data_IF_581632697191
#
_entry.id   IF_581632697191
#
_cell.length_a   1.000
_cell.length_b   1.000
_cell.length_c   1.000
_cell.angle_alpha   90.00
_cell.angle_beta   90.00
_cell.angle_gamma   90.00
#
_symmetry.space_group_name_H-M   'P 1'
#
loop_
_entity.id
_entity.type
_entity.pdbx_description
1 polymer ?
#
# COMPACT_ATOMS: atom_id res chain seq x y z
N UNK A 1 7.37 -27.22 -24.84
CA UNK A 1 8.21 -27.96 -23.65
C UNK A 1 9.36 -28.23 -23.42
N UNK A 2 10.20 -28.14 -23.34
CA UNK A 2 11.62 -28.37 -23.68
C UNK A 2 11.77 -29.08 -21.91
N UNK A 3 11.99 -30.07 -22.03
CA UNK A 3 12.22 -31.10 -20.65
C UNK A 3 13.63 -31.09 -20.60
N UNK A 4 14.74 -30.81 -19.87
CA UNK A 4 15.66 -31.38 -19.39
C UNK A 4 15.27 -33.03 -18.81
N UNK A 5 16.50 -33.46 -19.19
CA UNK A 5 16.77 -35.15 -18.49
C UNK A 5 17.88 -35.10 -17.69
N UNK A 6 17.90 -35.79 -16.58
CA UNK A 6 19.09 -36.25 -16.00
C UNK A 6 19.02 -38.08 -15.80
N UNK A 7 19.67 -38.56 -16.79
CA UNK A 7 19.90 -39.93 -16.20
C UNK A 7 21.03 -40.46 -15.66
N UNK A 8 20.37 -41.65 -14.64
CA UNK A 8 21.62 -42.53 -14.64
C UNK A 8 22.00 -42.21 -13.10
N UNK A 9 21.04 -41.40 -12.07
CA UNK A 9 20.67 -41.01 -10.67
C UNK A 9 20.59 -42.15 -10.25
N UNK A 10 21.20 -41.97 -8.39
CA UNK A 10 20.97 -42.92 -7.69
C UNK A 10 19.53 -42.86 -7.43
N UNK A 11 18.19 -43.51 -6.12
CA UNK A 11 17.46 -42.99 -5.49
C UNK A 11 18.14 -42.34 -4.38
N UNK A 12 17.30 -41.40 -3.79
CA UNK A 12 18.12 -40.28 -2.92
C UNK A 12 17.36 -38.58 -3.04
N UNK A 13 17.94 -38.13 -1.99
CA UNK A 13 17.79 -36.61 -2.20
C UNK A 13 18.26 -35.52 -2.61
N UNK A 14 17.74 -34.94 -3.56
CA UNK A 14 18.36 -34.37 -4.46
C UNK A 14 17.77 -32.57 -4.51
N UNK A 15 18.59 -31.55 -4.72
CA UNK A 15 18.74 -30.62 -4.39
C UNK A 15 19.14 -29.88 -5.90
N UNK A 16 18.25 -29.57 -6.49
CA UNK A 16 18.27 -28.46 -7.70
C UNK A 16 18.56 -26.97 -7.48
N UNK A 17 19.70 -26.76 -7.84
CA UNK A 17 19.76 -25.44 -7.68
C UNK A 17 19.87 -24.63 -9.24
N UNK A 18 18.75 -23.48 -9.48
CA UNK A 18 19.07 -22.87 -11.31
C UNK A 18 20.17 -22.32 -10.86
N UNK A 19 20.88 -21.94 -12.20
CA UNK A 19 21.96 -21.47 -12.50
C UNK A 19 21.91 -19.79 -12.63
N UNK A 20 20.91 -19.65 -12.49
CA UNK A 20 19.55 -17.68 -12.39
C UNK A 20 19.34 -17.97 -11.46
N UNK A 21 18.72 -16.30 -10.92
CA UNK A 21 18.24 -15.99 -9.87
C UNK A 21 17.03 -16.33 -10.01
N UNK A 22 16.08 -16.54 -11.17
CA UNK A 22 14.90 -16.24 -11.95
C UNK A 22 13.88 -17.38 -11.31
N UNK A 23 14.40 -18.58 -10.79
CA UNK A 23 13.81 -19.98 -10.07
C UNK A 23 14.46 -19.88 -8.78
N UNK A 24 13.26 -20.53 -7.84
CA UNK A 24 13.50 -21.45 -6.84
C UNK A 24 14.25 -22.09 -6.72
N UNK A 25 15.76 -22.34 -5.79
CA UNK A 25 16.12 -23.78 -5.36
C UNK A 25 14.73 -24.58 -5.01
N UNK A 26 14.76 -25.64 -5.75
CA UNK A 26 13.75 -27.00 -5.21
C UNK A 26 14.63 -27.94 -4.51
N UNK A 27 14.04 -29.21 -3.58
CA UNK A 27 14.32 -29.96 -3.10
C UNK A 27 13.51 -31.30 -3.34
N UNK A 28 14.04 -32.31 -4.09
CA UNK A 28 13.25 -33.73 -4.14
C UNK A 28 13.70 -35.24 -3.81
N UNK A 29 12.97 -35.74 -3.39
CA UNK A 29 13.19 -37.31 -3.05
C UNK A 29 13.09 -37.92 -4.61
N UNK A 30 14.22 -38.55 -5.30
CA UNK A 30 14.02 -39.62 -6.16
C UNK A 30 13.82 -41.31 -5.65
N UNK A 31 12.52 -41.38 -5.73
CA UNK A 31 12.27 -42.55 -5.15
C UNK A 31 11.68 -43.74 -6.30
N UNK A 32 11.83 -43.32 -7.35
CA UNK A 32 11.13 -44.19 -8.61
C UNK A 32 11.75 -44.18 -9.79
N UNK A 33 11.73 -44.90 -10.70
CA UNK A 33 12.51 -44.65 -12.15
C UNK A 33 12.29 -43.61 -13.32
N UNK A 34 11.62 -42.99 -13.15
CA UNK A 34 10.27 -42.11 -14.18
C UNK A 34 9.77 -40.72 -13.47
N UNK A 35 10.65 -40.10 -12.37
CA UNK A 35 10.36 -38.86 -11.59
C UNK A 35 10.02 -37.98 -12.50
N UNK A 36 8.93 -36.65 -12.94
CA UNK A 36 9.07 -35.71 -13.11
C UNK A 36 8.71 -34.75 -12.08
N UNK A 37 9.63 -33.63 -12.17
CA UNK A 37 9.89 -32.34 -10.97
C UNK A 37 9.69 -30.75 -11.91
N UNK A 38 8.85 -30.46 -11.28
CA UNK A 38 8.26 -29.14 -11.94
C UNK A 38 8.83 -27.85 -10.95
N UNK A 39 10.10 -27.40 -11.75
CA UNK A 39 10.49 -25.91 -11.35
C UNK A 39 9.78 -25.09 -11.26
N UNK A 40 9.34 -24.06 -10.11
CA UNK A 40 8.78 -23.13 -10.02
C UNK A 40 9.49 -21.72 -10.02
N UNK A 41 9.08 -21.11 -10.84
CA UNK A 41 9.28 -19.71 -11.14
C UNK A 41 9.48 -18.93 -10.07
N UNK A 42 9.94 -17.62 -10.08
CA UNK A 42 9.81 -16.68 -9.04
C UNK A 42 8.42 -16.14 -9.21
N UNK A 43 7.64 -15.97 -8.27
CA UNK A 43 6.03 -15.83 -8.07
C UNK A 43 6.62 -14.20 -7.44
N UNK A 44 5.43 -13.69 -8.53
CA UNK A 44 4.93 -12.03 -7.92
C UNK A 44 4.19 -11.91 -6.25
N UNK A 45 4.59 -10.97 -5.85
CA UNK A 45 4.30 -10.94 -4.25
C UNK A 45 4.41 -9.27 -4.09
N UNK A 46 3.57 -9.13 -3.27
CA UNK A 46 3.31 -7.26 -2.90
C UNK A 46 3.96 -6.83 -1.49
N UNK A 47 4.82 -6.15 -2.21
CA UNK A 47 5.53 -5.11 -0.91
C UNK A 47 5.10 -3.69 -0.68
N UNK A 48 3.91 -3.23 0.11
CA UNK A 48 3.59 -2.26 -0.09
C UNK A 48 4.22 -0.97 1.22
N UNK A 49 4.23 0.28 0.66
CA UNK A 49 4.13 1.28 1.93
C UNK A 49 4.05 2.49 1.68
N UNK A 50 3.80 3.37 3.31
CA UNK A 50 3.31 4.51 3.04
C UNK A 50 4.34 5.27 3.18
N UNK A 51 4.73 6.20 2.28
CA UNK A 51 6.05 7.28 2.70
C UNK A 51 6.84 6.46 3.05
N UNK A 52 7.40 5.05 2.39
CA UNK A 52 8.59 4.74 1.92
C UNK A 52 8.64 3.03 3.42
N UNK A 53 7.19 3.55 4.25
CA UNK A 53 7.58 2.35 5.60
C UNK A 53 6.06 2.09 5.52
N UNK A 54 5.90 0.71 6.83
CA UNK A 54 4.89 -0.21 6.79
C UNK A 54 3.97 0.43 7.19
N UNK A 55 4.24 1.48 7.92
CA UNK A 55 3.12 2.45 9.04
C UNK A 55 3.59 4.20 8.49
N UNK A 56 2.77 4.95 8.46
CA UNK A 56 3.21 6.31 8.75
C UNK A 56 1.96 7.14 9.50
N UNK A 57 2.39 8.19 9.63
CA UNK A 57 1.73 9.22 10.62
C UNK A 57 1.42 10.36 9.89
N UNK A 58 0.42 10.89 9.63
CA UNK A 58 -0.81 11.82 8.86
C UNK A 58 -1.49 13.03 9.63
N UNK A 59 -1.25 14.10 9.40
CA UNK A 59 -3.32 14.66 9.59
C UNK A 59 -3.65 14.83 8.94
N UNK A 60 -5.29 14.92 9.36
CA UNK A 60 -5.98 14.91 8.42
C UNK A 60 -5.99 16.37 7.30
N UNK A 61 -6.39 16.16 6.64
CA UNK A 61 -6.17 16.84 5.24
C UNK A 61 -4.66 16.91 4.53
N UNK A 62 -3.79 16.21 5.34
CA UNK A 62 -2.17 15.60 4.34
C UNK A 62 -2.36 14.62 3.37
N UNK A 63 -1.27 14.44 2.41
CA UNK A 63 -1.63 14.10 1.33
C UNK A 63 -0.58 12.72 2.14
N UNK A 64 -0.90 11.76 1.95
CA UNK A 64 0.34 9.93 2.06
C UNK A 64 0.29 9.12 0.71
N UNK A 65 1.95 9.21 0.66
CA UNK A 65 2.32 8.57 -0.98
C UNK A 65 2.29 7.20 -0.46
N UNK A 66 1.91 6.65 -1.29
CA UNK A 66 2.02 4.61 -1.30
C UNK A 66 2.68 4.51 -2.79
N UNK A 67 3.75 3.55 -2.33
CA UNK A 67 4.38 2.74 -3.32
C UNK A 67 4.19 1.26 -3.39
N UNK A 68 3.84 0.23 -4.29
CA UNK A 68 3.06 -1.08 -4.12
C UNK A 68 4.83 -1.30 -4.71
N UNK A 69 5.41 -2.88 -4.81
CA UNK A 69 6.87 -3.05 -5.59
C UNK A 69 6.17 -4.98 -5.64
N UNK A 70 5.97 -5.01 -6.73
CA UNK A 70 5.71 -6.56 -7.43
C UNK A 70 6.67 -6.85 -8.24
N UNK A 71 6.45 -7.76 -9.04
CA UNK A 71 7.10 -8.36 -10.31
C UNK A 71 6.53 -8.71 -11.38
N UNK A 72 6.62 -8.88 -12.54
CA UNK A 72 6.21 -8.97 -13.73
C UNK A 72 6.11 -10.75 -13.76
N UNK A 73 4.98 -11.48 -13.72
CA UNK A 73 5.50 -12.91 -14.14
C UNK A 73 6.35 -13.61 -14.91
N UNK A 74 6.43 -14.64 -14.97
CA UNK A 74 6.82 -15.83 -16.08
C UNK A 74 5.90 -16.00 -16.95
N UNK A 75 5.14 -15.41 -18.16
CA UNK A 75 4.38 -16.17 -18.85
C UNK A 75 4.61 -16.76 -20.50
N UNK A 76 5.93 -17.33 -20.11
CA UNK A 76 6.51 -18.83 -21.07
C UNK A 76 5.70 -19.50 -21.07
N UNK A 77 5.02 -20.12 -22.37
CA UNK A 77 4.55 -21.38 -23.05
C UNK A 77 2.85 -20.14 -22.76
N UNK A 78 2.36 -19.14 -23.04
CA UNK A 78 1.09 -18.94 -22.60
C UNK A 78 0.97 -17.74 -23.72
N UNK A 79 -0.26 -17.85 -24.32
CA UNK A 79 -0.69 -16.99 -25.45
C UNK A 79 -1.50 -15.42 -25.19
N UNK A 80 -1.99 -16.31 -23.57
CA UNK A 80 -2.69 -14.76 -22.84
C UNK A 80 -2.66 -14.98 -21.18
N UNK A 81 -2.62 -13.64 -20.98
CA UNK A 81 -1.90 -13.58 -19.40
C UNK A 81 -2.62 -12.42 -18.95
N UNK A 82 -3.46 -12.51 -17.84
CA UNK A 82 -4.50 -11.44 -16.51
C UNK A 82 -3.25 -11.07 -16.02
N UNK A 83 -2.88 -9.68 -15.16
CA UNK A 83 -2.60 -9.39 -13.94
C UNK A 83 -3.44 -8.28 -13.81
N UNK A 84 -4.24 -8.53 -12.38
CA UNK A 84 -5.21 -7.65 -11.71
C UNK A 84 -4.08 -7.01 -10.79
N UNK A 85 -4.24 -5.98 -10.46
CA UNK A 85 -4.25 -4.49 -9.07
C UNK A 85 -5.16 -4.25 -8.78
N UNK A 86 -5.25 -4.38 -7.73
CA UNK A 86 -6.25 -3.53 -6.56
C UNK A 86 -6.03 -3.12 -5.61
N UNK A 87 -6.13 -2.07 -4.58
CA UNK A 87 -6.32 -1.32 -3.80
C UNK A 87 -7.59 -0.51 -3.00
N UNK A 88 -7.37 -0.99 -1.51
CA UNK A 88 -8.50 -0.97 -0.98
C UNK A 88 -8.42 -0.18 -0.11
N UNK A 89 -8.92 0.92 0.13
CA UNK A 89 -8.64 2.01 1.30
C UNK A 89 -9.30 2.13 2.57
N UNK A 90 -9.31 2.42 3.47
CA UNK A 90 -10.55 2.67 4.90
C UNK A 90 -11.14 3.92 4.41
N UNK A 91 -12.29 4.28 5.06
CA UNK A 91 -12.97 5.49 5.07
C UNK A 91 -12.25 6.52 5.07
N UNK A 92 -11.24 6.16 6.12
CA UNK A 92 -10.18 7.64 6.53
C UNK A 92 -9.54 8.15 5.45
N UNK A 93 -9.39 7.70 4.19
CA UNK A 93 -8.49 8.16 2.85
C UNK A 93 -9.73 8.43 2.15
N UNK A 94 -9.09 9.62 1.26
CA UNK A 94 -10.17 10.11 -0.01
C UNK A 94 -9.20 9.78 -0.91
N UNK A 95 -9.67 9.21 -1.80
CA UNK A 95 -9.00 8.82 -3.14
C UNK A 95 -10.11 9.15 -4.47
N UNK A 96 -9.51 10.12 -5.64
CA UNK A 96 -10.01 10.63 -6.78
C UNK A 96 -9.02 10.00 -8.17
N UNK A 97 -9.33 9.80 -9.04
CA UNK A 97 -8.42 9.68 -10.41
C UNK A 97 -7.42 10.66 -10.90
N UNK A 98 -8.55 11.76 -10.28
CA UNK A 98 -7.92 13.28 -10.68
C UNK A 98 -6.60 13.89 -10.07
N UNK A 99 -6.80 12.87 -8.61
CA UNK A 99 -5.94 13.41 -7.53
C UNK A 99 -4.90 12.07 -6.67
N UNK A 100 -5.25 10.82 -7.62
CA UNK A 100 -4.32 9.43 -7.64
C UNK A 100 -2.83 9.82 -7.82
N UNK A 101 -2.48 10.89 -8.92
CA UNK A 101 -1.11 10.93 -9.62
C UNK A 101 -0.54 9.40 -9.61
N UNK A 102 -1.59 8.87 -10.41
CA UNK A 102 -1.07 7.16 -10.63
C UNK A 102 0.16 7.53 -11.35
N UNK A 103 1.23 6.75 -10.69
CA UNK A 103 2.50 6.58 -11.95
C UNK A 103 2.97 4.70 -11.69
N UNK A 104 3.26 3.62 -13.07
CA UNK A 104 3.88 2.63 -12.84
C UNK A 104 4.60 2.25 -13.75
N UNK A 105 5.92 1.63 -13.10
CA UNK A 105 6.93 1.42 -13.85
C UNK A 105 7.56 0.22 -14.15
N UNK A 106 7.39 -0.57 -14.90
CA UNK A 106 8.05 -1.79 -15.34
C UNK A 106 9.69 -2.20 -15.55
N UNK A 107 10.61 -2.79 -14.57
CA UNK A 107 11.88 -2.79 -14.69
C UNK A 107 12.49 -0.59 -14.76
N UNK A 108 13.13 -0.41 -15.56
CA UNK A 108 13.10 1.21 -15.54
C UNK A 108 12.03 1.98 -16.72
N UNK A 109 11.28 1.36 -17.32
CA UNK A 109 10.50 2.23 -18.26
C UNK A 109 9.19 2.58 -17.51
N UNK A 110 8.87 3.73 -17.69
CA UNK A 110 7.22 4.37 -16.93
C UNK A 110 6.26 4.18 -17.89
N UNK A 111 5.14 3.11 -17.84
CA UNK A 111 3.68 2.61 -18.80
C UNK A 111 3.44 3.76 -19.07
N UNK A 112 2.48 4.11 -20.02
CA UNK A 112 1.58 5.86 -20.40
C UNK A 112 0.06 5.12 -19.54
N UNK A 113 -0.44 5.95 -19.05
CA UNK A 113 -1.78 5.79 -18.93
C UNK A 113 -2.78 5.44 -20.49
N UNK A 114 -3.66 4.82 -20.42
CA UNK A 114 -4.87 4.93 -21.31
C UNK A 114 -4.03 4.25 -22.40
N UNK A 115 -2.56 3.93 -22.74
CA UNK A 115 -2.15 3.09 -23.75
C UNK A 115 -2.11 1.84 -23.33
N UNK A 116 -1.63 2.00 -21.83
CA UNK A 116 -0.04 0.61 -21.29
C UNK A 116 -1.39 0.18 -20.25
N UNK A 117 -2.21 0.83 -19.43
CA UNK A 117 -3.18 1.10 -18.39
C UNK A 117 -4.03 1.71 -18.60
N UNK A 118 -5.16 1.14 -17.89
CA UNK A 118 -6.62 2.27 -17.24
C UNK A 118 -6.30 2.10 -15.46
N UNK A 119 -6.97 3.25 -14.90
CA UNK A 119 -7.13 3.32 -13.47
C UNK A 119 -8.94 3.08 -13.41
N UNK A 120 -9.55 3.18 -12.47
CA UNK A 120 -10.65 3.57 -12.18
C UNK A 120 -10.77 3.09 -10.67
N UNK A 121 -11.34 4.24 -10.16
CA UNK A 121 -11.20 4.57 -8.67
C UNK A 121 -12.95 4.44 -8.10
N UNK A 122 -12.87 3.43 -7.80
CA UNK A 122 -14.71 3.09 -7.09
C UNK A 122 -15.05 2.18 -6.04
N UNK A 123 -15.95 3.12 -5.13
CA UNK A 123 -16.18 2.79 -3.46
C UNK A 123 -14.91 2.64 -2.48
N UNK A 124 -14.00 3.73 -2.92
CA UNK A 124 -12.85 3.48 -2.04
C UNK A 124 -11.96 2.65 -2.61
N UNK A 125 -11.61 1.91 -3.45
CA UNK A 125 -11.20 0.98 -4.58
C UNK A 125 -10.38 1.74 -5.51
N UNK A 126 -9.18 1.60 -5.91
CA UNK A 126 -8.61 1.41 -6.91
C UNK A 126 -8.50 0.68 -7.75
N UNK A 127 -8.99 0.31 -9.07
CA UNK A 127 -8.32 -0.55 -9.74
C UNK A 127 -7.74 -0.32 -10.69
N UNK A 128 -6.82 -1.47 -11.33
CA UNK A 128 -5.82 -0.98 -12.54
C UNK A 128 -6.32 -2.08 -13.43
N UNK A 129 -5.94 -2.11 -14.40
CA UNK A 129 -6.69 -2.99 -16.09
C UNK A 129 -5.44 -2.53 -17.35
N UNK A 130 -4.73 -3.66 -17.41
CA UNK A 130 -3.50 -3.48 -18.45
C UNK A 130 -3.57 -4.63 -19.49
N UNK A 131 -5.32 -4.57 -19.66
CA UNK A 131 -5.44 -5.39 -20.91
C UNK A 131 -5.22 -6.50 -20.90
N UNK A 132 -4.52 -7.28 -22.11
CA UNK A 132 -3.78 -8.43 -21.80
C UNK A 132 -2.98 -8.17 -21.61
N UNK A 133 -2.10 -8.95 -20.55
CA UNK A 133 -0.90 -8.74 -19.68
C UNK A 133 0.35 -9.24 -20.83
N UNK A 134 0.22 -10.31 -21.25
CA UNK A 134 0.74 -10.99 -22.26
C UNK A 134 1.83 -10.29 -23.36
N UNK A 135 1.58 -9.04 -23.44
CA UNK A 135 2.38 -7.89 -23.97
C UNK A 135 3.72 -7.49 -23.58
N UNK A 136 3.97 -8.00 -22.14
CA UNK A 136 5.14 -7.54 -21.38
C UNK A 136 5.61 -9.05 -21.34
N UNK A 137 5.74 -9.99 -21.71
CA UNK A 137 6.26 -11.45 -21.20
C UNK A 137 7.69 -11.13 -21.85
N UNK A 138 8.26 -10.28 -22.15
CA UNK A 138 9.52 -9.96 -22.32
C UNK A 138 10.53 -9.66 -21.37
N UNK A 139 9.25 -8.74 -20.47
CA UNK A 139 9.88 -7.82 -18.77
C UNK A 139 9.93 -9.21 -17.91
N UNK A 140 9.50 -10.25 -17.94
CA UNK A 140 9.70 -11.50 -17.06
C UNK A 140 10.59 -11.31 -15.96
N UNK A 141 10.09 -11.01 -14.35
CA UNK A 141 11.19 -11.17 -13.36
C UNK A 141 11.50 -9.27 -13.02
N UNK A 142 11.25 -8.51 -13.85
CA UNK A 142 11.57 -7.45 -13.87
C UNK A 142 10.69 -6.72 -12.48
N UNK A 143 10.82 -5.56 -11.63
CA UNK A 143 10.32 -4.87 -11.26
C UNK A 143 8.65 -4.17 -11.52
N UNK A 144 7.73 -4.95 -11.12
CA UNK A 144 6.42 -4.18 -11.75
C UNK A 144 6.24 -3.11 -10.22
N UNK A 145 5.88 -1.97 -10.25
CA UNK A 145 5.85 -0.46 -8.88
C UNK A 145 5.03 0.21 -9.55
N UNK A 146 4.28 0.46 -8.50
CA UNK A 146 2.97 1.23 -7.96
C UNK A 146 3.19 2.32 -7.33
N UNK A 147 3.13 3.52 -7.54
CA UNK A 147 3.07 4.69 -7.02
C UNK A 147 2.04 5.52 -7.20
N UNK A 148 0.85 6.00 -6.21
CA UNK A 148 -0.10 6.78 -6.43
C UNK A 148 -0.13 7.87 -5.02
N UNK A 149 -1.03 8.52 -4.61
CA UNK A 149 -1.31 9.21 -3.32
C UNK A 149 -2.90 9.23 -3.26
N UNK A 150 -2.96 9.34 -1.76
CA UNK A 150 -4.40 9.59 -0.91
C UNK A 150 -4.38 10.83 -0.05
N UNK A 151 -5.45 11.37 0.64
CA UNK A 151 -5.41 12.30 1.59
C UNK A 151 -6.30 11.90 2.75
N UNK A 152 -5.65 12.29 3.70
CA UNK A 152 -6.80 11.73 5.05
C UNK A 152 -7.44 12.72 5.45
N UNK A 153 -9.05 12.15 5.53
CA UNK A 153 -9.98 12.82 5.80
C UNK A 153 -10.73 12.60 7.06
N UNK A 154 -11.72 13.33 7.57
CA UNK A 154 -12.20 13.44 8.94
C UNK A 154 -12.86 12.08 9.30
N UNK A 155 -12.91 10.93 8.77
CA UNK A 155 -13.13 9.69 8.91
C UNK A 155 -11.57 9.07 9.57
N UNK A 156 -10.74 9.28 9.38
CA UNK A 156 -9.70 8.69 9.97
C UNK A 156 -9.70 9.14 11.72
N UNK A 157 -10.09 7.91 12.04
CA UNK A 157 -9.22 7.20 13.20
C UNK A 157 -8.62 7.00 13.88
N UNK A 158 -7.84 7.21 15.10
CA UNK A 158 -7.09 6.68 16.21
C UNK A 158 -7.01 5.16 16.07
N UNK A 159 -5.69 4.69 16.38
CA UNK A 159 -5.43 3.09 16.88
C UNK A 159 -5.33 2.45 15.43
N UNK A 160 -4.75 2.39 14.48
CA UNK A 160 -4.08 1.82 13.68
C UNK A 160 -5.48 1.15 12.71
N UNK A 161 -6.82 1.74 12.70
CA UNK A 161 -7.97 1.77 11.60
C UNK A 161 -7.95 2.40 10.70
N UNK A 162 -6.97 3.35 10.27
CA UNK A 162 -6.80 4.08 8.79
C UNK A 162 -6.02 2.98 8.10
N UNK A 163 -6.37 2.32 7.02
CA UNK A 163 -5.43 1.04 6.22
C UNK A 163 -5.45 1.22 4.51
N UNK A 164 -4.90 1.09 4.33
CA UNK A 164 -4.85 0.58 2.57
C UNK A 164 -3.91 -0.70 2.78
N UNK A 165 -4.77 -1.07 1.43
CA UNK A 165 -4.59 -2.80 1.26
C UNK A 165 -4.66 -2.95 -0.27
N UNK A 166 -3.21 -3.21 -0.72
CA UNK A 166 -2.77 -3.73 -2.10
C UNK A 166 -3.13 -5.68 -2.26
N UNK A 167 -3.82 -5.24 -3.66
CA UNK A 167 -3.93 -7.11 -3.97
C UNK A 167 -3.39 -7.16 -5.56
N UNK A 168 -3.02 -8.20 -5.53
CA UNK A 168 -2.45 -8.85 -6.74
C UNK A 168 -3.03 -10.12 -7.08
N UNK A 169 -3.71 -10.66 -8.51
CA UNK A 169 -3.88 -11.53 -9.05
C UNK A 169 -3.57 -11.61 -10.16
N UNK A 170 -2.89 -13.11 -10.53
CA UNK A 170 -2.05 -13.08 -12.22
C UNK A 170 -2.74 -14.82 -12.50
N UNK A 171 -2.56 -15.06 -13.74
CA UNK A 171 -2.64 -16.24 -13.99
C UNK A 171 -3.11 -15.96 -15.81
N UNK A 172 -3.23 -17.29 -16.47
CA UNK A 172 -3.39 -17.29 -17.92
C UNK A 172 -5.04 -16.88 -18.63
N UNK A 173 -6.06 -16.99 -17.46
CA UNK A 173 -7.37 -17.42 -17.54
C UNK A 173 -8.04 -16.44 -16.60
N UNK A 174 -9.03 -15.65 -16.52
CA UNK A 174 -9.36 -14.83 -15.69
C UNK A 174 -10.35 -15.48 -14.29
N UNK A 175 -10.86 -16.58 -14.93
CA UNK A 175 -11.44 -17.79 -14.09
C UNK A 175 -10.69 -18.92 -13.51
N UNK A 176 -9.03 -18.72 -13.53
CA UNK A 176 -8.02 -19.48 -12.79
C UNK A 176 -6.77 -18.61 -12.31
N UNK A 177 -7.40 -17.31 -11.64
CA UNK A 177 -6.09 -16.57 -11.02
C UNK A 177 -5.65 -17.79 -9.76
N UNK A 178 -4.21 -16.85 -9.59
CA UNK A 178 -3.50 -17.43 -8.07
C UNK A 178 -4.41 -17.16 -7.14
N UNK A 179 -3.84 -17.41 -6.01
CA UNK A 179 -4.14 -17.10 -4.87
C UNK A 179 -4.46 -15.45 -4.62
N UNK A 180 -4.79 -14.50 -4.27
CA UNK A 180 -4.45 -13.14 -3.87
C UNK A 180 -3.15 -13.12 -2.87
N UNK A 181 -2.30 -12.35 -3.63
CA UNK A 181 -1.37 -11.70 -2.47
C UNK A 181 -1.56 -10.46 -2.53
N UNK A 182 -1.63 -9.86 -1.11
CA UNK A 182 -2.13 -9.03 -0.16
C UNK A 182 -1.13 -8.33 0.72
N UNK A 183 -0.52 -7.11 0.90
CA UNK A 183 -0.02 -6.30 1.97
C UNK A 183 -0.74 -5.18 2.03
N UNK A 184 -0.49 -4.59 3.52
CA UNK A 184 -1.62 -3.75 3.85
C UNK A 184 -0.40 -2.45 4.81
N UNK A 185 -1.05 -1.39 4.79
CA UNK A 185 -0.49 0.15 5.26
C UNK A 185 -1.37 0.48 6.50
N UNK A 186 -0.59 1.00 7.70
CA UNK A 186 -1.21 1.89 8.58
C UNK A 186 -1.06 3.44 8.25
N UNK A 187 -2.05 4.10 8.79
CA UNK A 187 -2.05 5.76 8.71
C UNK A 187 -2.11 5.80 9.70
N UNK A 188 -1.56 6.56 10.80
CA UNK A 188 -1.95 6.84 12.02
C UNK A 188 -2.03 8.43 12.50
N UNK A 189 -3.31 8.52 13.23
CA UNK A 189 -3.27 9.85 13.90
C UNK A 189 -3.18 9.93 15.03
N UNK A 190 -2.82 11.46 15.78
CA UNK A 190 -2.82 11.17 17.28
C UNK A 190 -3.32 11.89 18.12
N UNK A 191 -3.71 11.72 19.46
CA UNK A 191 -4.44 12.82 20.35
C UNK A 191 -3.42 13.04 21.42
N UNK A 192 -3.34 14.73 21.39
CA UNK A 192 -2.62 15.45 22.15
C UNK A 192 -3.99 15.92 23.40
N UNK A 193 -3.21 15.87 24.62
CA UNK A 193 -3.95 16.24 25.41
C UNK A 193 -3.14 17.16 26.05
N UNK A 194 -4.22 18.68 26.21
CA UNK A 194 -3.70 19.93 26.55
C UNK A 194 -4.04 20.75 28.08
N UNK A 195 -3.27 20.49 29.18
CA UNK A 195 -3.15 20.56 30.63
C UNK A 195 -3.25 22.42 31.22
N UNK A 196 -3.53 23.21 31.45
CA UNK A 196 -3.23 24.23 31.61
C UNK A 196 -3.81 24.24 33.01
N UNK A 197 -2.21 24.38 34.14
CA UNK A 197 -2.59 24.58 35.46
C UNK A 197 -1.76 26.05 36.06
N UNK A 198 -2.29 26.51 37.52
CA UNK A 198 -1.71 27.33 38.05
C UNK A 198 -0.57 26.89 38.41
N UNK A 199 0.28 28.43 37.81
CA UNK A 199 1.52 28.15 39.40
C UNK A 199 1.86 27.98 40.46
N UNK A 200 2.67 26.75 40.19
CA UNK A 200 2.69 26.16 41.81
C UNK A 200 1.81 25.19 42.14
N UNK A 201 0.78 24.73 41.58
CA UNK A 201 -0.17 23.63 41.56
C UNK A 201 -0.72 23.03 40.59
N UNK A 202 -1.64 22.09 40.74
CA UNK A 202 -1.89 21.02 39.59
C UNK A 202 -3.35 21.32 39.66
N UNK A 203 -3.96 22.50 39.96
CA UNK A 203 -4.78 23.23 40.07
C UNK A 203 -5.49 23.66 38.34
N UNK A 204 -5.78 22.59 37.51
CA UNK A 204 -6.36 23.15 36.87
C UNK A 204 -7.57 24.71 36.31
N UNK A 205 -6.63 25.12 34.78
CA UNK A 205 -7.79 26.64 35.10
C UNK A 205 -8.14 26.15 33.38
N UNK A 206 -9.23 26.80 33.95
CA UNK A 206 -10.70 26.89 32.31
C UNK A 206 -10.52 28.32 31.78
N UNK A 207 -10.99 28.48 30.30
CA UNK A 207 -10.57 29.50 29.78
C UNK A 207 -9.37 29.95 29.36
N UNK A 208 -8.38 29.26 29.42
CA UNK A 208 -7.24 29.75 28.97
C UNK A 208 -7.12 29.09 27.45
N UNK A 209 -6.80 29.73 26.13
CA UNK A 209 -6.98 30.08 25.17
C UNK A 209 -5.37 29.96 24.63
N UNK A 210 -5.30 29.16 23.35
CA UNK A 210 -4.72 28.08 22.80
C UNK A 210 -4.40 28.55 21.37
N UNK A 211 -3.85 28.64 20.36
CA UNK A 211 -3.42 28.11 18.95
C UNK A 211 -2.51 27.07 18.59
N UNK A 212 -2.78 26.04 18.44
CA UNK A 212 -1.95 24.53 17.36
C UNK A 212 -0.98 24.88 16.38
N UNK A 213 -0.16 24.67 16.40
CA UNK A 213 0.63 24.81 14.86
C UNK A 213 1.51 23.55 14.58
N UNK A 214 1.99 23.35 13.32
CA UNK A 214 2.40 21.91 13.32
C UNK A 214 3.93 22.77 12.93
N UNK A 215 5.10 21.88 13.96
CA UNK A 215 6.02 21.96 13.38
C UNK A 215 7.12 22.91 14.78
N UNK A 216 7.67 23.53 14.89
CA UNK A 216 8.48 24.55 15.99
C UNK A 216 8.27 26.14 15.57
N UNK A 217 7.88 26.62 14.87
CA UNK A 217 7.36 28.18 14.36
C UNK A 217 5.84 28.29 14.24
N UNK A 218 5.92 29.68 15.25
CA UNK A 218 4.07 29.97 14.78
C UNK A 218 4.37 31.27 14.45
N UNK A 219 4.65 31.08 13.11
CA UNK A 219 4.50 32.05 12.04
C UNK A 219 3.89 31.70 10.99
N UNK A 220 3.30 30.11 11.13
CA UNK A 220 2.66 29.40 10.05
C UNK A 220 0.93 29.71 10.36
N UNK A 221 0.42 29.15 9.52
CA UNK A 221 -1.07 28.92 9.32
C UNK A 221 -0.97 28.17 10.87
N UNK A 222 -2.04 28.79 11.85
CA UNK A 222 -2.88 27.40 12.43
C UNK A 222 -3.04 26.16 12.76
N UNK A 223 -3.26 24.94 13.00
CA UNK A 223 -3.99 24.12 12.81
C UNK A 223 -5.75 24.47 13.05
N UNK A 224 -6.63 23.93 11.90
CA UNK A 224 -8.22 24.45 12.32
C UNK A 224 -8.74 23.02 13.25
N UNK A 225 -10.07 23.44 13.20
CA UNK A 225 -10.45 22.35 14.44
C UNK A 225 -12.06 22.24 14.17
N UNK A 226 -13.08 21.43 14.54
CA UNK A 226 -14.32 21.88 14.55
C UNK A 226 -14.35 21.19 16.17
N UNK A 227 -14.96 22.10 16.92
CA UNK A 227 -14.90 21.72 18.53
C UNK A 227 -16.19 20.84 18.24
N UNK A 228 -15.86 19.92 19.16
CA UNK A 228 -16.41 19.04 20.23
C UNK A 228 -17.44 19.27 21.14
N UNK A 229 -17.82 18.10 22.09
CA UNK A 229 -18.24 18.22 23.25
C UNK A 229 -16.92 18.33 24.29
N UNK A 230 -17.20 19.12 25.76
CA UNK A 230 -16.06 18.93 26.73
C UNK A 230 -14.90 18.87 26.55
N UNK A 231 -14.73 19.82 25.95
CA UNK A 231 -13.22 20.69 24.99
C UNK A 231 -12.26 19.92 24.44
N UNK A 232 -13.03 18.95 23.71
CA UNK A 232 -12.67 17.96 22.30
C UNK A 232 -12.60 18.94 21.30
N UNK A 233 -10.99 18.87 21.03
CA UNK A 233 -11.60 19.48 19.09
C UNK A 233 -10.53 18.35 18.07
N UNK A 234 -11.37 18.56 17.12
CA UNK A 234 -10.80 17.58 15.85
C UNK A 234 -10.44 18.78 14.75
N UNK A 235 -9.46 17.83 13.65
CA UNK A 235 -8.70 19.04 13.38
C UNK A 235 -9.56 18.29 11.71
N UNK A 236 -9.55 19.73 11.40
CA UNK A 236 -10.58 20.15 10.11
C UNK A 236 -9.34 20.88 9.47
N UNK A 237 -10.01 20.51 7.32
CA UNK A 237 -9.65 21.60 6.23
C UNK A 237 -10.50 22.55 6.04
N UNK A 238 -11.49 22.24 6.77
CA UNK A 238 -12.91 23.20 6.42
C UNK A 238 -12.52 24.58 6.70
N UNK A 239 -12.48 25.31 5.73
CA UNK A 239 -12.08 27.21 6.00
C UNK A 239 -12.81 27.78 7.33
N UNK A 240 -13.78 27.27 7.68
CA UNK A 240 -15.28 27.60 8.78
C UNK A 240 -14.50 27.06 9.94
N UNK A 241 -13.34 26.24 9.68
CA UNK A 241 -12.92 25.92 11.29
C UNK A 241 -12.17 26.71 12.40
N UNK A 242 -12.34 26.60 13.63
CA UNK A 242 -11.75 27.36 14.22
C UNK A 242 -10.33 27.27 14.65
N UNK A 243 -9.54 27.83 15.17
CA UNK A 243 -7.62 28.33 15.23
C UNK A 243 -7.65 27.99 16.60
N UNK A 244 -8.62 28.67 17.68
CA UNK A 244 -8.52 29.02 18.99
C UNK A 244 -8.95 27.66 19.78
N UNK A 245 -8.22 27.17 20.51
CA UNK A 245 -9.02 26.13 21.51
C UNK A 245 -8.91 26.93 22.97
N UNK A 246 -9.87 26.28 23.90
CA UNK A 246 -10.16 26.94 25.17
C UNK A 246 -10.29 25.67 25.81
N UNK A 247 -9.79 25.67 27.44
CA UNK A 247 -10.33 24.55 28.00
C UNK A 247 -11.25 24.68 28.54
N UNK A 248 -11.34 23.82 29.19
CA UNK A 248 -12.94 23.25 29.24
C UNK A 248 -13.32 24.32 30.88
N UNK A 249 -14.43 24.39 31.37
CA UNK A 249 -14.76 25.50 32.58
C UNK A 249 -14.56 23.74 33.55
N UNK A 250 -14.56 22.94 33.12
CA UNK A 250 -15.11 21.67 34.06
C UNK A 250 -13.26 20.80 33.67
N UNK A 251 -12.61 20.73 34.65
CA UNK A 251 -11.27 19.84 34.18
C UNK A 251 -11.75 17.98 34.51
#
# INVERSE_FOLDING_TARGET
QSNLKANNLEYGYYAIIPSIDTYKPMYTTLSNSNQTVYLKGLEPDVDKKADGKNWTSAQIGETVRFTVDSMVPNMTGFDHYVYKFTDAMSSGLTVSEADLNMKITMGDTELTAGNDYTVTVENQKIIVDFGDFIKYKEHANETLKFEYQATLNSNAVTDDKTTNTATIQYGHDVDSLSDPKTDTTTIKTHNLRITKVETGTDTPLAGAKFNLYKGTSTTGEPIHFVQGANGTYTVTTAENGITELVTPSTG
#
